data_IF_956210432755
#
_entry.id   IF_956210432755
#
_cell.length_a   1.000
_cell.length_b   1.000
_cell.length_c   1.000
_cell.angle_alpha   90.00
_cell.angle_beta   90.00
_cell.angle_gamma   90.00
#
_symmetry.space_group_name_H-M   'P 1'
#
loop_
_entity.id
_entity.type
_entity.pdbx_description
1 polymer ?
#
# COMPACT_ATOMS: atom_id res chain seq x y z
N UNK A 1 54.62 13.28 12.05
CA UNK A 1 55.66 12.69 11.58
C UNK A 1 54.98 11.99 10.45
N UNK A 2 55.19 12.33 9.35
CA UNK A 2 54.96 11.36 7.77
C UNK A 2 53.66 11.47 7.72
N UNK A 3 53.37 12.07 6.75
CA UNK A 3 53.14 12.09 5.04
C UNK A 3 52.72 10.79 4.26
N UNK A 4 51.85 11.16 3.47
CA UNK A 4 52.05 11.85 2.40
C UNK A 4 51.80 10.02 0.89
N UNK A 5 50.79 10.22 0.55
CA UNK A 5 50.89 10.18 -0.48
C UNK A 5 49.41 10.15 -1.57
N UNK A 6 49.20 11.21 -2.57
CA UNK A 6 48.43 11.31 -3.26
C UNK A 6 48.73 10.09 -4.71
N UNK A 7 47.72 9.55 -5.34
CA UNK A 7 47.92 8.60 -6.84
C UNK A 7 46.50 9.00 -7.79
N UNK A 8 47.11 10.27 -8.50
CA UNK A 8 45.88 10.59 -9.44
C UNK A 8 46.16 9.35 -10.46
N UNK A 9 45.31 9.06 -11.55
CA UNK A 9 45.61 8.42 -13.12
C UNK A 9 44.03 8.54 -13.68
N UNK A 10 43.65 9.38 -13.96
CA UNK A 10 43.72 10.38 -15.58
C UNK A 10 42.87 8.93 -16.58
N UNK A 11 41.94 9.24 -17.11
CA UNK A 11 41.35 9.33 -18.04
C UNK A 11 41.97 8.28 -19.19
N UNK A 12 40.86 7.66 -20.26
CA UNK A 12 40.40 7.98 -21.38
C UNK A 12 38.94 7.04 -21.83
N UNK A 13 38.69 7.81 -22.47
CA UNK A 13 37.49 7.60 -24.05
C UNK A 13 38.47 7.58 -25.06
N UNK A 14 37.87 7.38 -26.23
CA UNK A 14 36.76 6.25 -27.10
C UNK A 14 37.25 5.10 -27.96
N UNK A 15 36.09 4.26 -28.56
CA UNK A 15 36.60 3.93 -29.74
C UNK A 15 35.02 4.18 -30.37
N UNK A 16 35.19 5.08 -31.21
CA UNK A 16 34.25 4.98 -32.41
C UNK A 16 34.16 3.48 -33.49
N UNK A 17 33.56 3.08 -33.64
CA UNK A 17 33.51 1.99 -35.15
C UNK A 17 32.07 2.13 -35.80
N UNK A 18 32.33 3.01 -36.99
CA UNK A 18 31.55 3.12 -37.89
C UNK A 18 31.48 1.88 -39.08
N UNK A 19 30.59 1.22 -39.06
CA UNK A 19 30.50 0.21 -40.20
C UNK A 19 29.28 0.86 -41.03
N UNK A 20 29.75 1.27 -42.14
CA UNK A 20 29.40 1.01 -43.85
C UNK A 20 28.04 0.36 -43.65
N UNK A 21 27.01 1.33 -44.64
CA UNK A 21 25.83 1.00 -45.38
C UNK A 21 26.07 0.27 -46.45
N UNK A 22 25.53 -0.85 -46.36
CA UNK A 22 25.09 -1.34 -48.30
C UNK A 22 24.08 -0.99 -48.42
N UNK A 23 23.24 -0.31 -49.90
CA UNK A 23 21.82 -0.53 -50.81
C UNK A 23 22.06 -1.64 -51.53
N UNK A 24 20.87 -2.26 -50.77
CA UNK A 24 20.45 -3.18 -51.76
C UNK A 24 19.27 -2.89 -51.95
N UNK A 25 18.94 -2.17 -53.12
CA UNK A 25 17.69 -2.02 -53.98
C UNK A 25 16.89 -3.60 -54.50
N UNK A 26 15.40 -3.49 -54.35
CA UNK A 26 15.08 -4.48 -55.10
C UNK A 26 13.48 -3.80 -54.59
N UNK A 27 12.85 -3.93 -55.59
CA UNK A 27 11.66 -3.58 -56.03
C UNK A 27 10.45 -4.78 -55.65
N UNK A 28 9.59 -3.91 -54.68
CA UNK A 28 7.49 -4.37 -55.60
C UNK A 28 7.09 -5.51 -54.65
N UNK A 29 6.33 -5.22 -53.84
CA UNK A 29 4.45 -5.61 -53.92
C UNK A 29 4.39 -5.35 -52.82
N UNK A 30 3.29 -4.00 -53.44
CA UNK A 30 2.32 -3.09 -52.70
C UNK A 30 0.81 -4.67 -53.00
N UNK A 31 0.93 -5.32 -51.33
CA UNK A 31 -0.32 -6.21 -51.04
C UNK A 31 -0.01 -5.91 -49.44
N UNK A 32 -1.40 -5.85 -48.52
CA UNK A 32 -1.58 -6.02 -47.52
C UNK A 32 -0.60 -5.40 -45.95
N UNK A 33 -0.12 -3.95 -45.74
CA UNK A 33 -0.01 -3.40 -44.30
C UNK A 33 -0.61 -3.16 -43.68
N UNK A 34 -2.30 -3.55 -43.72
CA UNK A 34 -3.30 -3.05 -42.94
C UNK A 34 -3.78 -3.90 -42.01
N UNK A 35 -3.31 -5.34 -42.19
CA UNK A 35 -3.59 -6.37 -41.06
C UNK A 35 -2.65 -6.55 -39.92
N UNK A 36 -1.34 -6.29 -40.39
CA UNK A 36 -0.08 -6.29 -39.54
C UNK A 36 -0.41 -5.60 -38.80
N UNK A 37 -0.86 -4.35 -38.85
CA UNK A 37 -0.66 -3.39 -37.81
C UNK A 37 -2.03 -3.36 -36.94
N UNK A 38 -2.89 -3.90 -37.11
CA UNK A 38 -4.22 -4.32 -36.04
C UNK A 38 -3.68 -5.15 -35.07
N UNK A 39 -3.40 -6.35 -35.76
CA UNK A 39 -2.83 -7.63 -34.75
C UNK A 39 -1.82 -7.16 -34.14
N UNK A 40 -1.21 -6.21 -34.49
CA UNK A 40 0.32 -5.82 -33.32
C UNK A 40 -0.84 -5.12 -32.24
N UNK A 41 -1.53 -4.11 -32.73
CA UNK A 41 -2.29 -3.15 -31.99
C UNK A 41 -3.29 -4.03 -30.83
N UNK A 42 -4.02 -5.07 -31.84
CA UNK A 42 -5.04 -6.11 -30.60
C UNK A 42 -4.26 -7.11 -29.64
N UNK A 43 -2.52 -7.04 -30.16
CA UNK A 43 -1.97 -7.91 -29.23
C UNK A 43 -1.20 -6.51 -27.55
N UNK A 44 -1.07 -5.46 -28.08
CA UNK A 44 -0.72 -4.81 -27.30
C UNK A 44 -1.76 -4.32 -26.54
N UNK A 45 -2.86 -3.97 -26.89
CA UNK A 45 -3.69 -3.84 -26.19
C UNK A 45 -4.00 -4.84 -24.96
N UNK A 46 -4.42 -6.56 -25.52
CA UNK A 46 -4.41 -7.45 -24.51
C UNK A 46 -3.22 -7.56 -23.50
N UNK A 47 -1.98 -7.55 -23.97
CA UNK A 47 -0.22 -7.11 -22.76
C UNK A 47 -1.12 -6.46 -21.70
N UNK A 48 -1.98 -5.56 -22.13
CA UNK A 48 -1.80 -3.96 -21.49
C UNK A 48 -3.35 -4.23 -20.37
N UNK A 49 -4.29 -4.91 -20.90
CA UNK A 49 -5.60 -5.28 -19.94
C UNK A 49 -4.83 -6.38 -19.72
N UNK A 50 -4.08 -7.19 -19.74
CA UNK A 50 -3.46 -8.21 -18.61
C UNK A 50 -2.95 -7.94 -17.34
N UNK A 51 -2.31 -6.61 -17.98
CA UNK A 51 -1.17 -5.98 -16.52
C UNK A 51 -2.23 -5.51 -15.73
N UNK A 52 -3.24 -4.63 -16.42
CA UNK A 52 -4.03 -3.41 -15.56
C UNK A 52 -4.95 -4.93 -14.68
N UNK A 53 -5.09 -6.21 -15.16
CA UNK A 53 -5.79 -6.92 -14.51
C UNK A 53 -4.80 -7.81 -13.35
N UNK A 54 -3.93 -7.98 -13.81
CA UNK A 54 -2.49 -8.19 -12.54
C UNK A 54 -2.58 -7.92 -11.26
N UNK A 55 -2.70 -6.46 -11.15
CA UNK A 55 -3.08 -5.51 -10.05
C UNK A 55 -4.21 -5.58 -9.47
N UNK A 56 -5.12 -5.98 -10.15
CA UNK A 56 -6.90 -6.17 -9.41
C UNK A 56 -6.96 -7.79 -8.58
N UNK A 57 -5.68 -8.59 -9.17
CA UNK A 57 -6.18 -9.92 -8.69
C UNK A 57 -6.72 -9.39 -7.08
N UNK A 58 -6.10 -9.53 -6.32
CA UNK A 58 -5.79 -9.60 -5.00
C UNK A 58 -7.22 -8.44 -4.19
N UNK A 59 -7.29 -7.79 -4.89
CA UNK A 59 -8.29 -6.54 -5.09
C UNK A 59 -9.83 -7.27 -5.23
N UNK A 60 -9.82 -8.58 -6.17
CA UNK A 60 -10.76 -9.25 -6.53
C UNK A 60 -11.38 -10.09 -6.13
N UNK A 61 -10.47 -10.73 -4.92
CA UNK A 61 -10.91 -11.53 -3.65
C UNK A 61 -11.37 -11.07 -2.87
N UNK A 62 -11.62 -9.60 -2.58
CA UNK A 62 -12.08 -9.15 -1.65
C UNK A 62 -14.08 -9.26 -2.04
N UNK A 63 -14.71 -9.76 -0.81
CA UNK A 63 -15.58 -9.78 -1.30
C UNK A 63 -16.62 -9.39 -0.25
N UNK A 64 -17.82 -7.93 -0.63
CA UNK A 64 -18.25 -7.22 -0.01
C UNK A 64 -19.60 -7.86 -0.06
N UNK A 65 -20.22 -7.43 1.20
CA UNK A 65 -21.62 -7.97 1.74
C UNK A 65 -22.31 -6.52 1.63
N UNK A 66 -23.34 -6.61 2.08
CA UNK A 66 -24.52 -5.65 2.56
C UNK A 66 -23.67 -5.02 3.54
N UNK A 67 -23.72 -5.35 4.70
CA UNK A 67 -23.30 -5.09 5.79
C UNK A 67 -21.67 -5.70 6.49
N UNK A 68 -21.31 -6.92 5.69
CA UNK A 68 -19.69 -6.87 5.62
C UNK A 68 -18.40 -6.95 4.70
N UNK A 69 -17.39 -6.65 5.18
CA UNK A 69 -16.70 -7.30 3.95
C UNK A 69 -15.45 -8.33 4.83
N UNK A 70 -15.34 -9.19 3.65
CA UNK A 70 -14.62 -10.56 3.72
C UNK A 70 -13.18 -10.70 2.92
N UNK A 71 -12.31 -10.84 3.80
CA UNK A 71 -11.08 -10.69 3.24
C UNK A 71 -9.95 -11.59 3.97
N UNK A 72 -8.90 -11.75 3.09
CA UNK A 72 -7.65 -12.66 3.53
C UNK A 72 -6.44 -11.42 4.27
N UNK A 73 -6.05 -11.56 5.53
CA UNK A 73 -5.25 -10.80 6.41
C UNK A 73 -3.56 -11.30 5.66
N UNK A 74 -3.06 -11.04 6.67
CA UNK A 74 -1.36 -11.07 6.69
C UNK A 74 -0.84 -11.72 8.36
N UNK A 75 -1.69 -11.98 8.99
CA UNK A 75 -1.88 -12.89 10.20
C UNK A 75 -1.07 -13.93 10.25
N UNK A 76 -0.80 -14.89 9.34
CA UNK A 76 -0.24 -16.04 9.19
C UNK A 76 0.35 -15.76 8.10
N UNK A 77 1.18 -16.72 7.55
CA UNK A 77 2.06 -17.19 6.26
C UNK A 77 0.99 -17.49 4.90
N UNK A 78 0.07 -18.05 5.79
CA UNK A 78 -1.41 -18.23 4.66
C UNK A 78 -2.54 -17.27 4.60
N UNK A 79 -2.24 -16.60 5.62
CA UNK A 79 -3.40 -15.66 5.51
C UNK A 79 -4.32 -16.19 6.74
N UNK A 80 -5.25 -14.84 7.07
CA UNK A 80 -6.45 -15.79 8.00
C UNK A 80 -7.71 -14.90 7.24
N UNK A 81 -8.90 -15.74 6.83
CA UNK A 81 -9.96 -14.67 6.16
C UNK A 81 -10.64 -14.16 7.49
N UNK A 82 -11.13 -12.96 7.65
CA UNK A 82 -11.61 -11.87 7.93
C UNK A 82 -13.12 -11.53 7.71
N UNK A 83 -13.90 -11.05 8.53
CA UNK A 83 -15.51 -10.85 7.79
C UNK A 83 -15.31 -9.72 8.70
N UNK A 84 -15.90 -8.81 8.49
CA UNK A 84 -15.41 -7.25 9.39
C UNK A 84 -16.67 -6.55 9.12
N UNK A 85 -17.48 -5.91 9.84
CA UNK A 85 -18.72 -5.15 9.84
C UNK A 85 -18.16 -3.80 9.69
N UNK A 86 -19.22 -3.37 8.32
CA UNK A 86 -18.82 -2.08 7.93
C UNK A 86 -19.54 -0.96 8.85
N UNK A 87 -18.53 0.37 8.38
CA UNK A 87 -18.71 1.71 9.48
C UNK A 87 -18.23 0.98 11.04
N UNK A 88 -17.12 0.75 11.28
CA UNK A 88 -16.43 1.17 12.21
C UNK A 88 -16.57 2.15 13.17
N UNK A 89 -16.89 2.61 14.55
CA UNK A 89 -16.65 4.39 15.25
C UNK A 89 -15.62 4.55 15.63
N UNK A 90 -15.25 3.41 15.95
CA UNK A 90 -13.78 3.70 16.96
C UNK A 90 -12.75 3.02 16.26
N UNK A 91 -12.11 3.45 15.59
CA UNK A 91 -10.89 2.12 14.63
C UNK A 91 -9.17 2.88 15.36
N UNK A 92 -8.97 2.17 15.53
CA UNK A 92 -7.34 3.07 15.67
C UNK A 92 -5.99 1.99 15.00
N UNK A 93 -5.52 2.89 13.98
CA UNK A 93 -4.26 2.40 13.32
C UNK A 93 -3.10 2.59 13.52
N UNK A 94 -2.37 1.22 14.03
CA UNK A 94 -0.73 1.56 14.48
C UNK A 94 0.07 1.89 13.35
N UNK A 95 -0.22 2.33 12.07
CA UNK A 95 0.49 2.33 11.58
C UNK A 95 0.91 3.70 10.23
N UNK A 96 1.17 4.67 10.22
CA UNK A 96 1.45 5.96 9.93
C UNK A 96 0.78 5.90 8.67
N UNK A 97 1.25 5.42 7.44
CA UNK A 97 1.12 5.41 6.02
C UNK A 97 -0.24 4.50 5.77
N UNK A 98 -0.57 3.84 6.87
CA UNK A 98 -2.16 2.68 7.01
C UNK A 98 -3.32 3.87 7.18
N UNK A 99 -2.80 5.16 8.16
CA UNK A 99 -3.36 5.63 8.85
C UNK A 99 -4.19 6.84 7.54
N UNK A 100 -3.29 6.90 6.72
CA UNK A 100 -3.47 7.94 5.73
C UNK A 100 -3.87 7.65 4.66
N UNK A 101 -3.88 6.26 4.62
CA UNK A 101 -4.76 5.23 3.42
C UNK A 101 -6.42 5.40 3.87
N UNK A 102 -6.81 5.06 5.10
CA UNK A 102 -7.69 4.90 5.89
C UNK A 102 -8.35 6.09 5.91
N UNK A 103 -7.69 7.43 6.28
CA UNK A 103 -8.49 8.81 5.45
C UNK A 103 -8.42 8.53 4.24
N UNK A 104 -7.81 8.59 3.40
CA UNK A 104 -8.53 8.70 1.86
C UNK A 104 -9.63 7.79 1.26
N UNK A 105 -9.44 6.49 2.38
CA UNK A 105 -10.70 5.71 2.00
C UNK A 105 -11.98 6.36 2.68
N UNK A 106 -11.64 7.61 3.00
CA UNK A 106 -13.27 7.78 3.76
C UNK A 106 -13.01 7.99 4.81
N UNK A 107 -12.45 7.60 5.91
CA UNK A 107 -12.47 6.94 7.53
C UNK A 107 -11.76 8.06 8.15
N UNK A 108 -12.27 7.95 9.70
CA UNK A 108 -11.43 8.90 10.49
C UNK A 108 -11.02 7.24 11.57
N UNK A 109 -10.21 7.76 12.78
CA UNK A 109 -9.75 7.36 13.54
C UNK A 109 -9.72 7.86 14.69
N UNK A 110 -9.79 7.22 15.99
CA UNK A 110 -10.12 7.41 17.55
C UNK A 110 -8.41 7.19 18.46
N UNK A 111 -7.67 6.27 17.23
CA UNK A 111 -6.32 6.29 17.69
C UNK A 111 -5.45 6.26 17.07
N UNK A 112 -4.23 6.77 16.96
CA UNK A 112 -3.19 6.27 15.72
C UNK A 112 -2.14 6.63 16.47
N UNK A 113 -0.79 6.29 15.11
CA UNK A 113 0.48 6.80 16.19
C UNK A 113 1.27 8.23 16.04
N UNK A 114 1.97 8.69 16.40
CA UNK A 114 2.89 9.71 16.48
C UNK A 114 4.27 10.01 15.74
N UNK A 115 4.90 10.82 16.29
CA UNK A 115 6.14 11.07 15.85
C UNK A 115 6.73 11.82 14.60
N UNK A 116 7.44 12.40 14.91
CA UNK A 116 7.69 14.17 13.92
C UNK A 116 7.32 13.46 12.26
N UNK A 117 7.82 12.34 11.75
CA UNK A 117 7.95 11.87 10.53
C UNK A 117 6.61 11.14 10.51
N UNK A 118 5.59 11.06 11.71
CA UNK A 118 4.72 10.52 10.98
C UNK A 118 3.12 12.01 11.23
N UNK A 119 3.53 12.78 12.15
CA UNK A 119 3.23 13.93 11.93
C UNK A 119 3.48 14.65 10.58
N UNK A 120 4.05 14.68 9.75
CA UNK A 120 4.71 15.33 8.61
C UNK A 120 3.62 14.17 7.67
N UNK A 121 4.10 13.11 7.64
CA UNK A 121 3.22 12.45 6.27
C UNK A 121 1.35 12.75 7.00
N UNK A 122 0.93 12.98 8.04
CA UNK A 122 -0.57 13.49 8.26
C UNK A 122 -0.81 15.14 7.94
N UNK A 123 0.37 15.87 7.83
CA UNK A 123 0.03 17.34 7.20
C UNK A 123 -0.07 17.25 5.56
N UNK A 124 1.09 15.99 5.13
CA UNK A 124 1.04 16.20 3.64
C UNK A 124 -0.52 15.24 2.89
N UNK A 125 -0.40 14.42 3.74
CA UNK A 125 -1.95 13.46 3.18
C UNK A 125 -2.98 13.89 3.48
N UNK A 126 -3.08 14.00 4.71
CA UNK A 126 -4.78 15.02 5.45
C UNK A 126 -5.09 15.70 5.81
N UNK A 127 -3.87 16.39 5.31
CA UNK A 127 -4.02 18.23 5.76
C UNK A 127 -3.43 18.79 6.53
N UNK A 128 -3.40 17.70 8.03
CA UNK A 128 -3.31 18.52 9.25
C UNK A 128 -2.58 17.29 10.72
N UNK A 129 -2.10 17.75 11.53
CA UNK A 129 -1.57 16.83 12.40
C UNK A 129 -3.01 16.42 13.44
N UNK A 130 -3.53 15.12 13.11
CA UNK A 130 -4.52 14.48 13.80
C UNK A 130 -4.31 14.14 15.05
N UNK A 131 -2.87 14.30 15.38
CA UNK A 131 -2.63 13.49 16.41
C UNK A 131 -3.19 15.05 17.88
N UNK A 132 -3.47 15.91 17.17
CA UNK A 132 -3.91 16.86 18.05
C UNK A 132 -5.54 17.03 18.17
N UNK A 133 -6.43 15.96 17.47
CA UNK A 133 -7.61 15.86 17.44
C UNK A 133 -8.26 15.72 18.77
N UNK A 134 -9.21 16.50 19.78
CA UNK A 134 -10.37 16.17 20.62
C UNK A 134 -10.30 14.55 20.70
N UNK A 135 -9.56 14.38 21.94
CA UNK A 135 -10.20 12.58 22.09
C UNK A 135 -9.20 11.73 21.54
N UNK A 136 -8.38 12.34 20.68
CA UNK A 136 -7.48 11.15 19.75
C UNK A 136 -6.52 10.47 20.68
N UNK A 137 -6.53 9.48 20.61
CA UNK A 137 -5.08 8.44 21.53
C UNK A 137 -3.93 8.08 20.29
N UNK A 138 -3.25 9.16 21.16
CA UNK A 138 -1.71 8.47 20.16
C UNK A 138 -1.32 7.66 21.06
N UNK A 139 -1.55 6.56 20.49
CA UNK A 139 -0.94 4.66 21.14
C UNK A 139 0.97 4.98 21.12
N UNK A 140 0.72 5.79 20.25
CA UNK A 140 2.85 5.60 20.39
C UNK A 140 3.71 6.58 19.71
N UNK A 141 4.67 7.58 20.15
CA UNK A 141 5.14 8.62 19.85
C UNK A 141 6.38 8.32 18.98
N UNK A 142 6.50 6.80 18.43
CA UNK A 142 7.86 6.46 17.63
C UNK A 142 7.16 5.31 16.47
N UNK A 143 7.36 6.07 15.35
CA UNK A 143 7.02 4.96 14.52
C UNK A 143 7.63 4.02 14.21
N UNK A 144 8.37 3.45 15.05
CA UNK A 144 9.18 2.01 15.28
C UNK A 144 8.06 0.84 15.22
N UNK A 145 7.02 1.27 16.34
CA UNK A 145 6.16 0.23 16.53
C UNK A 145 6.42 -0.65 18.03
N UNK A 146 7.61 -0.22 18.54
CA UNK A 146 8.24 -1.54 19.31
C UNK A 146 7.78 -1.32 21.14
N UNK A 147 6.81 0.09 21.20
CA UNK A 147 6.13 0.08 22.55
C UNK A 147 4.95 0.62 21.71
N UNK A 148 3.30 0.16 22.02
CA UNK A 148 2.07 0.75 21.75
C UNK A 148 2.01 1.04 23.31
N UNK A 149 0.59 1.79 23.40
CA UNK A 149 -0.15 1.39 24.96
C UNK A 149 -1.14 1.04 24.97
N UNK A 150 -0.78 -0.26 24.82
CA UNK A 150 -2.04 -0.78 24.70
C UNK A 150 -3.07 -0.94 25.85
N UNK A 151 -3.14 -0.68 26.74
CA UNK A 151 -3.83 -0.23 27.96
C UNK A 151 -4.60 0.75 27.86
N UNK A 152 -4.28 2.32 26.76
CA UNK A 152 -5.14 3.01 26.30
C UNK A 152 -5.56 3.07 25.33
N UNK A 153 -5.62 1.24 24.40
CA UNK A 153 -5.90 1.68 22.75
C UNK A 153 -7.02 0.81 23.14
N UNK A 154 -7.21 -0.45 24.69
CA UNK A 154 -8.20 -1.11 24.87
C UNK A 154 -9.30 -0.42 25.70
N UNK A 155 -8.83 0.65 26.27
CA UNK A 155 -9.86 1.20 27.13
C UNK A 155 -10.29 2.59 26.33
N UNK A 156 -10.10 2.96 25.37
CA UNK A 156 -10.65 3.07 24.25
C UNK A 156 -12.58 2.34 23.99
N UNK A 157 -12.21 0.64 23.77
CA UNK A 157 -13.46 0.16 23.38
C UNK A 157 -13.59 0.27 21.86
N UNK A 158 -12.34 0.17 21.45
CA UNK A 158 -12.07 0.38 19.18
C UNK A 158 -13.23 -1.05 18.99
N UNK A 159 -13.49 -0.35 17.92
CA UNK A 159 -14.47 -1.29 17.19
C UNK A 159 -13.21 -3.09 15.96
N UNK A 160 -12.40 -1.48 15.57
CA UNK A 160 -11.40 -2.10 14.99
C UNK A 160 -9.68 -1.95 15.38
N UNK A 161 -9.24 -2.53 15.07
CA UNK A 161 -7.45 -2.22 15.07
C UNK A 161 -6.94 -2.50 13.94
N UNK A 162 -6.20 -1.47 13.03
CA UNK A 162 -5.56 -2.03 11.84
C UNK A 162 -3.65 -2.01 12.21
N UNK A 163 -3.16 -2.58 11.88
CA UNK A 163 -1.73 -2.80 12.07
C UNK A 163 -1.00 -3.06 11.07
N UNK A 164 0.41 -3.27 11.77
CA UNK A 164 1.43 -3.99 10.34
C UNK A 164 1.93 -5.51 11.21
N UNK A 165 2.14 -6.15 10.69
CA UNK A 165 3.06 -7.92 10.97
C UNK A 165 4.47 -7.19 10.69
N UNK A 166 4.61 -6.17 10.19
CA UNK A 166 6.30 -5.99 10.17
C UNK A 166 6.99 -5.30 11.73
N UNK A 167 5.72 -5.08 12.01
CA UNK A 167 6.10 -3.80 13.34
C UNK A 167 5.88 -5.54 14.61
N UNK A 168 7.50 -5.14 15.03
CA UNK A 168 8.00 -5.75 16.06
C UNK A 168 6.75 -5.82 17.58
N UNK A 169 5.61 -5.25 17.57
CA UNK A 169 5.00 -4.53 18.82
C UNK A 169 3.50 -5.33 18.18
N UNK A 170 3.63 -6.07 17.11
CA UNK A 170 2.25 -6.79 16.45
C UNK A 170 1.14 -7.94 17.67
N UNK A 171 2.25 -9.10 18.33
CA UNK A 171 1.91 -9.73 19.18
C UNK A 171 1.68 -9.07 20.36
N UNK A 172 1.85 -7.85 20.59
CA UNK A 172 1.35 -6.91 21.90
C UNK A 172 0.23 -6.44 22.19
N UNK A 173 -0.21 -6.57 20.82
CA UNK A 173 -1.74 -5.92 20.40
C UNK A 173 -2.63 -7.01 20.09
N UNK A 174 -2.16 -8.32 19.70
CA UNK A 174 -3.02 -8.67 18.21
C UNK A 174 -3.60 -10.18 19.91
N UNK A 175 -3.07 -10.50 20.52
CA UNK A 175 -3.42 -11.40 21.71
C UNK A 175 -4.38 -10.65 22.86
N UNK A 176 -3.67 -9.33 22.70
CA UNK A 176 -5.28 -8.50 24.41
C UNK A 176 -6.58 -8.38 23.42
N UNK A 177 -5.78 -7.93 22.24
CA UNK A 177 -7.28 -7.52 21.58
C UNK A 177 -8.17 -8.50 21.31
N UNK A 178 -7.47 -9.53 20.98
CA UNK A 178 -8.45 -11.08 21.39
C UNK A 178 -9.33 -11.64 22.21
N UNK A 179 -8.58 -11.10 22.96
CA UNK A 179 -9.14 -11.31 24.52
C UNK A 179 -10.56 -10.22 24.93
N UNK A 180 -10.60 -9.58 24.57
CA UNK A 180 -11.52 -8.29 24.46
C UNK A 180 -12.48 -8.20 23.66
N UNK A 181 -12.36 -9.52 22.25
CA UNK A 181 -12.87 -9.37 21.00
C UNK A 181 -13.10 -8.21 20.45
N UNK A 182 -11.91 -7.67 19.93
CA UNK A 182 -11.80 -6.55 19.20
C UNK A 182 -10.94 -6.95 17.81
N UNK A 183 -11.90 -7.03 17.08
CA UNK A 183 -11.11 -7.62 15.95
C UNK A 183 -10.11 -6.56 15.01
N UNK A 184 -8.65 -7.65 14.72
CA UNK A 184 -7.69 -6.76 13.95
C UNK A 184 -6.76 -7.03 12.79
N UNK A 185 -7.47 -6.05 11.93
CA UNK A 185 -6.48 -6.65 10.96
C UNK A 185 -5.04 -6.04 10.61
N UNK A 186 -4.47 -7.48 10.20
CA UNK A 186 -3.20 -7.51 9.95
C UNK A 186 -2.89 -7.10 8.27
N UNK A 187 -2.13 -5.91 8.52
CA UNK A 187 -1.82 -5.08 7.07
C UNK A 187 -0.37 -5.18 6.42
N UNK A 188 -0.23 -6.15 5.57
CA UNK A 188 1.35 -5.94 4.80
C UNK A 188 1.01 -5.50 3.71
N UNK A 189 1.75 -4.67 2.88
CA UNK A 189 1.87 -4.77 1.44
C UNK A 189 3.39 -4.47 1.03
N UNK A 190 3.36 -5.06 -0.20
CA UNK A 190 4.88 -5.25 -1.04
C UNK A 190 5.07 -4.67 -2.19
N UNK A 191 3.83 -4.65 -2.96
CA UNK A 191 3.66 -4.51 -4.54
C UNK A 191 2.55 -3.42 -3.80
N UNK A 192 1.87 -3.01 -5.27
CA UNK A 192 0.88 -2.55 -5.81
C UNK A 192 -0.39 -3.01 -5.97
N UNK A 193 -0.60 -4.45 -6.01
CA UNK A 193 -1.73 -4.93 -5.98
C UNK A 193 -2.31 -5.00 -4.64
N UNK A 194 -1.20 -5.28 -3.44
CA UNK A 194 -1.68 -5.50 -2.13
C UNK A 194 -2.23 -3.55 -1.60
N UNK A 195 -1.44 -2.78 -2.02
CA UNK A 195 -2.23 -1.21 -1.68
C UNK A 195 -3.59 -1.44 -2.59
N UNK A 196 -3.94 -1.55 -4.05
CA UNK A 196 -5.74 -2.04 -4.05
C UNK A 196 -6.33 -2.67 -3.79
N UNK A 197 -5.67 -3.81 -2.94
CA UNK A 197 -6.41 -4.54 -2.05
C UNK A 197 -7.12 -4.30 -0.85
N UNK A 198 -6.07 -3.21 -0.13
CA UNK A 198 -6.59 -2.79 1.14
C UNK A 198 -7.46 -1.39 1.12
N UNK A 199 -6.88 -0.84 -0.28
CA UNK A 199 -7.83 0.23 -0.15
C UNK A 199 -8.92 0.00 -0.96
N UNK A 200 -9.21 -1.03 -1.67
CA UNK A 200 -10.75 -1.49 -1.72
C UNK A 200 -11.70 -2.01 -0.30
N UNK A 201 -10.84 -2.68 0.60
CA UNK A 201 -11.29 -3.37 1.76
C UNK A 201 -11.59 -2.23 2.40
N UNK A 202 -10.89 -1.06 2.90
CA UNK A 202 -11.11 0.41 3.45
C UNK A 202 -11.94 0.91 3.27
N UNK A 203 -12.60 1.20 1.90
CA UNK A 203 -13.45 2.19 1.14
C UNK A 203 -14.64 1.00 1.45
N UNK A 204 -14.99 0.26 1.35
CA UNK A 204 -15.83 -0.77 1.62
C UNK A 204 -16.29 -0.28 3.37
N UNK A 205 -15.18 -0.64 3.91
CA UNK A 205 -15.64 -0.63 5.42
C UNK A 205 -15.94 0.87 5.68
N UNK A 206 -15.25 1.72 4.88
CA UNK A 206 -16.07 2.78 5.58
C UNK A 206 -17.48 3.50 5.42
N UNK A 207 -17.84 2.81 4.25
CA UNK A 207 -19.41 2.63 3.81
C UNK A 207 -19.34 3.75 2.68
N UNK A 208 -17.46 3.64 1.65
CA UNK A 208 -17.56 5.16 0.82
C UNK A 208 -16.66 3.73 -0.47
N UNK A 209 -17.66 2.90 -1.24
CA UNK A 209 -17.34 2.32 -2.10
C UNK A 209 -16.97 3.10 -3.38
N UNK A 210 -18.07 4.28 -3.56
CA UNK A 210 -17.05 4.64 -4.51
C UNK A 210 -15.74 5.71 -4.81
N UNK A 211 -15.12 5.54 -3.61
CA UNK A 211 -13.82 6.19 -3.94
C UNK A 211 -12.98 4.92 -4.70
N UNK A 212 -13.43 3.36 -4.36
CA UNK A 212 -12.80 2.38 -5.39
C UNK A 212 -13.05 2.44 -6.46
N UNK A 213 -14.31 2.77 -6.96
CA UNK A 213 -15.12 2.87 -8.77
C UNK A 213 -14.53 3.92 -9.20
N UNK A 214 -13.80 4.91 -9.07
CA UNK A 214 -13.44 6.36 -9.32
C UNK A 214 -12.17 6.72 -9.45
#
# INVERSE_FOLDING_TARGET
ASESTAGTVESQSPVESQSTVESSTESSTAGDAKDDTKVSEDAAAAKKAAFEESFLEKANEVVVGDTTVTFTDNSSEEGTELTIEKNPQKVVVLYGSFTTLWYEAGGTVAGCVGGDSTIELYREYIGRDITQDEGMIVAATSSSGKKWDVESILALQPDLIICSTAMSGYSTISEPAAAANVPVIAVSYNDFSDYLKWFKVFCNLNGQPELWDS
#
